data_IF_932189443971
#
_entry.id   IF_932189443971
#
_cell.length_a   1.000
_cell.length_b   1.000
_cell.length_c   1.000
_cell.angle_alpha   90.00
_cell.angle_beta   90.00
_cell.angle_gamma   90.00
#
_symmetry.space_group_name_H-M   'P 1'
#
loop_
_entity.id
_entity.type
_entity.pdbx_description
1 polymer ?
#
# COMPACT_ATOMS: atom_id res chain seq x y z
N UNK A 1 35.10 -18.33 16.33
CA UNK A 1 34.62 -18.70 15.11
C UNK A 1 33.74 -18.02 14.57
N UNK A 2 33.71 -17.19 13.85
CA UNK A 2 32.80 -16.41 13.03
C UNK A 2 31.97 -16.72 12.13
N UNK A 3 30.74 -16.86 11.82
CA UNK A 3 29.51 -17.64 11.14
C UNK A 3 29.88 -15.80 10.36
N UNK A 4 30.36 -16.68 8.88
CA UNK A 4 30.61 -15.85 7.81
C UNK A 4 29.12 -16.28 7.31
N UNK A 5 27.84 -15.21 7.36
CA UNK A 5 26.83 -15.08 6.53
C UNK A 5 27.02 -14.85 5.48
N UNK A 6 27.14 -16.32 4.50
CA UNK A 6 27.17 -16.25 3.36
C UNK A 6 25.85 -15.35 3.01
N UNK A 7 25.46 -14.35 2.12
CA UNK A 7 24.07 -13.67 1.33
C UNK A 7 24.95 -14.56 0.29
N UNK A 8 24.04 -15.40 0.21
CA UNK A 8 23.80 -15.84 -1.29
C UNK A 8 22.61 -14.95 -1.78
N UNK A 9 23.00 -14.51 -2.88
CA UNK A 9 22.65 -13.99 -4.13
C UNK A 9 20.98 -14.47 -4.39
N UNK A 10 20.18 -14.61 -3.29
CA UNK A 10 19.02 -14.73 -3.68
C UNK A 10 18.12 -13.59 -4.40
N UNK A 11 17.34 -14.31 -4.85
CA UNK A 11 16.17 -12.86 -5.69
C UNK A 11 15.95 -12.01 -4.52
N UNK A 12 16.13 -10.67 -5.38
CA UNK A 12 15.42 -9.66 -3.97
C UNK A 12 14.39 -9.79 -3.63
N UNK A 13 14.21 -9.46 -2.61
CA UNK A 13 12.88 -10.05 -1.36
C UNK A 13 11.96 -9.34 -2.46
N UNK A 14 10.80 -9.84 -2.23
CA UNK A 14 9.57 -9.39 -3.16
C UNK A 14 8.92 -8.53 -1.79
N UNK A 15 9.04 -7.10 -2.49
CA UNK A 15 8.22 -6.29 -1.02
C UNK A 15 6.73 -5.93 -1.79
N UNK A 16 5.63 -5.75 -1.25
CA UNK A 16 4.35 -5.75 -1.34
C UNK A 16 3.93 -4.45 -0.68
N UNK A 17 2.95 -3.19 -1.39
CA UNK A 17 2.36 -2.23 -1.38
C UNK A 17 0.85 -2.98 -0.64
N UNK A 18 0.52 -2.13 0.32
CA UNK A 18 -1.32 -2.23 0.32
C UNK A 18 -1.92 -1.66 1.11
N UNK A 19 -2.62 -0.97 0.16
CA UNK A 19 -3.48 1.07 0.77
C UNK A 19 -4.76 0.61 -0.43
N UNK A 20 -5.67 0.92 0.35
CA UNK A 20 -6.87 0.67 -0.38
C UNK A 20 -7.17 2.19 -1.35
N UNK A 21 -6.69 3.50 -1.25
CA UNK A 21 -6.00 4.14 -2.72
C UNK A 21 -4.66 4.80 -2.32
N UNK A 22 -4.25 5.11 -3.39
CA UNK A 22 -2.46 5.65 -3.40
C UNK A 22 -2.92 7.13 -3.98
N UNK A 23 -2.88 7.92 -3.27
CA UNK A 23 -2.98 9.83 -3.54
C UNK A 23 -4.91 9.85 -3.90
N UNK A 24 -4.60 11.32 -4.18
CA UNK A 24 -6.08 11.60 -4.27
C UNK A 24 -6.93 10.75 -5.75
N UNK A 25 -8.16 11.02 -5.42
CA UNK A 25 -8.81 10.15 -6.75
C UNK A 25 -8.39 8.89 -7.64
N UNK A 26 -7.71 7.98 -6.80
CA UNK A 26 -7.16 7.23 -7.76
C UNK A 26 -5.60 7.74 -8.81
N UNK A 27 -5.24 8.83 -8.26
CA UNK A 27 -4.45 9.15 -9.07
C UNK A 27 -2.50 8.82 -8.19
N UNK A 28 -1.70 8.17 -9.07
CA UNK A 28 -0.33 8.47 -8.49
C UNK A 28 0.35 9.11 -8.36
N UNK A 29 -0.05 10.76 -8.35
CA UNK A 29 0.99 12.20 -8.15
C UNK A 29 1.24 12.39 -7.49
N UNK A 30 1.46 11.99 -5.98
CA UNK A 30 2.31 12.02 -5.07
C UNK A 30 2.59 10.52 -4.76
N UNK A 31 2.26 9.63 -5.37
CA UNK A 31 3.29 8.20 -4.99
C UNK A 31 4.15 7.74 -6.26
N UNK A 32 3.75 8.38 -7.53
CA UNK A 32 4.86 7.82 -8.56
C UNK A 32 6.32 7.72 -8.09
N UNK A 33 6.83 9.18 -8.02
CA UNK A 33 8.14 9.23 -8.08
C UNK A 33 8.66 8.01 -6.59
N UNK A 34 7.95 7.85 -5.61
CA UNK A 34 8.16 7.15 -4.54
C UNK A 34 8.02 5.91 -4.81
N UNK A 35 7.51 5.51 -5.71
CA UNK A 35 7.21 4.02 -6.47
C UNK A 35 8.02 4.04 -7.56
N UNK A 36 8.73 4.47 -8.66
CA UNK A 36 9.76 4.71 -9.40
C UNK A 36 10.94 4.61 -8.47
N UNK A 37 11.16 4.85 -7.59
CA UNK A 37 12.24 5.10 -6.04
C UNK A 37 12.55 3.90 -5.56
N UNK A 38 11.29 3.21 -5.04
CA UNK A 38 11.34 2.00 -4.53
C UNK A 38 11.38 0.71 -5.45
N UNK A 39 10.81 1.10 -6.76
CA UNK A 39 11.01 -0.34 -7.97
C UNK A 39 12.52 -0.31 -7.97
N UNK A 40 13.63 0.84 -8.25
CA UNK A 40 15.17 1.23 -8.32
C UNK A 40 15.52 0.19 -7.51
N UNK A 41 15.19 0.52 -6.48
CA UNK A 41 15.79 -0.43 -5.07
C UNK A 41 15.54 -1.97 -4.71
N UNK A 42 14.39 -1.76 -5.34
CA UNK A 42 13.43 -3.21 -5.32
C UNK A 42 13.01 -3.40 -6.30
N UNK A 43 13.74 -4.57 -7.25
CA UNK A 43 13.31 -4.77 -8.90
C UNK A 43 12.34 -5.69 -8.81
N UNK A 44 12.12 -6.49 -7.85
CA UNK A 44 11.19 -7.64 -7.31
C UNK A 44 9.77 -7.04 -6.68
N UNK A 45 9.75 -5.88 -6.28
CA UNK A 45 8.58 -5.23 -5.74
C UNK A 45 7.28 -4.94 -6.93
N UNK A 46 6.29 -4.80 -6.02
CA UNK A 46 4.71 -4.66 -6.49
C UNK A 46 4.17 -4.00 -5.72
N UNK A 47 2.96 -3.22 -6.86
CA UNK A 47 2.12 -2.36 -5.55
C UNK A 47 0.56 -3.07 -6.74
N UNK A 48 0.45 -3.63 -5.50
CA UNK A 48 -1.40 -4.06 -5.87
C UNK A 48 -2.11 -2.80 -5.66
N UNK A 49 -2.75 -2.51 -7.04
CA UNK A 49 -4.06 -1.44 -6.94
C UNK A 49 -5.14 -2.20 -6.81
N UNK A 50 -5.84 -0.85 -6.97
CA UNK A 50 -7.55 -1.24 -7.11
C UNK A 50 -7.43 -1.73 -8.22
N UNK A 51 -8.70 -2.73 -8.48
CA UNK A 51 -8.92 -3.85 -9.99
C UNK A 51 -9.71 -2.70 -11.12
N UNK A 52 -10.30 -1.45 -10.72
CA UNK A 52 -10.51 -0.86 -11.78
C UNK A 52 -9.75 0.54 -11.77
N UNK A 53 -8.22 0.29 -11.40
CA UNK A 53 -7.10 1.50 -11.50
C UNK A 53 -6.33 1.27 -12.77
N UNK A 54 -6.59 2.40 -13.62
CA UNK A 54 -6.28 2.73 -15.01
C UNK A 54 -4.37 2.77 -14.77
N UNK A 55 -3.80 1.27 -15.05
CA UNK A 55 -2.60 1.12 -14.55
C UNK A 55 -1.81 2.06 -16.11
N UNK A 56 -2.69 1.53 -17.42
CA UNK A 56 -1.93 2.27 -18.33
C UNK A 56 -1.74 3.76 -18.54
N UNK A 57 -2.09 4.47 -17.44
CA UNK A 57 -1.50 5.37 -16.86
C UNK A 57 0.09 5.48 -16.71
N UNK A 58 0.73 4.92 -16.05
CA UNK A 58 1.48 4.35 -15.61
C UNK A 58 2.68 3.38 -15.96
N UNK A 59 3.07 2.93 -17.25
CA UNK A 59 3.61 1.64 -18.02
C UNK A 59 5.16 1.36 -17.31
N UNK A 60 5.51 2.21 -16.36
CA UNK A 60 6.90 2.55 -15.96
C UNK A 60 7.00 1.84 -14.59
N UNK A 61 5.24 1.91 -14.03
CA UNK A 61 5.23 1.20 -12.59
C UNK A 61 4.74 -0.53 -12.75
N UNK A 62 5.53 -1.57 -11.99
CA UNK A 62 5.04 -2.77 -11.33
C UNK A 62 3.43 -2.95 -10.91
N UNK A 63 2.24 -2.08 -11.63
CA UNK A 63 0.78 -1.69 -10.95
C UNK A 63 0.44 -3.72 -11.26
N UNK A 64 -0.20 -3.80 -9.83
CA UNK A 64 -0.88 -5.29 -9.90
C UNK A 64 -2.36 -4.85 -9.53
N UNK A 65 -3.62 -4.67 -10.37
CA UNK A 65 -4.97 -4.53 -10.16
C UNK A 65 -5.95 -6.13 -9.75
N UNK A 66 -4.96 -6.07 -8.05
CA UNK A 66 -5.37 -7.20 -7.47
C UNK A 66 -6.56 -7.25 -5.92
N UNK A 67 -6.75 -5.73 -6.20
CA UNK A 67 -7.19 -5.61 -4.87
C UNK A 67 -8.91 -5.05 -5.13
N UNK A 68 -9.57 -5.74 -4.67
CA UNK A 68 -10.94 -5.47 -4.83
C UNK A 68 -11.97 -5.45 -3.81
N UNK A 69 -12.64 -4.28 -3.72
CA UNK A 69 -13.38 -3.66 -2.32
C UNK A 69 -14.81 -3.70 -2.43
N UNK A 70 -15.48 -3.59 -1.65
CA UNK A 70 -17.17 -2.91 -1.50
C UNK A 70 -17.02 -1.93 -0.78
N UNK A 71 -17.74 -0.60 -1.79
CA UNK A 71 -17.67 0.52 -1.71
C UNK A 71 -18.97 1.16 -0.81
N UNK A 72 -18.60 1.36 -0.02
CA UNK A 72 -19.82 1.40 1.56
C UNK A 72 -20.51 3.21 1.34
N UNK A 73 -19.72 3.80 0.61
CA UNK A 73 -20.30 5.39 0.18
C UNK A 73 -19.49 6.17 0.25
N UNK A 74 -19.30 7.51 0.44
CA UNK A 74 -18.41 8.53 0.49
C UNK A 74 -18.94 9.26 1.95
N UNK A 75 -17.83 9.11 2.22
CA UNK A 75 -17.84 10.10 3.70
C UNK A 75 -17.36 11.73 2.87
N UNK A 76 -18.23 12.47 3.74
CA UNK A 76 -17.53 14.14 3.30
C UNK A 76 -16.71 14.36 4.48
N UNK A 77 -15.54 14.60 4.60
CA UNK A 77 -15.17 15.80 5.95
C UNK A 77 -14.49 17.56 5.45
N UNK A 78 -14.67 17.94 6.22
CA UNK A 78 -14.17 19.28 5.94
C UNK A 78 -13.12 19.42 6.76
N UNK A 79 -12.26 19.70 6.48
CA UNK A 79 -10.85 20.40 7.46
C UNK A 79 -10.39 21.63 7.43
N UNK A 80 -10.22 22.45 7.66
CA UNK A 80 -10.08 24.06 7.29
C UNK A 80 -11.34 24.23 6.01
N UNK A 81 -10.88 25.04 5.48
CA UNK A 81 -11.39 25.55 3.73
C UNK A 81 -11.36 24.10 2.97
N UNK A 82 -10.89 22.95 3.62
CA UNK A 82 -10.81 21.84 2.24
C UNK A 82 -11.59 20.98 2.63
N UNK A 83 -12.50 20.66 1.52
CA UNK A 83 -13.73 19.27 1.60
C UNK A 83 -12.64 18.23 1.38
N UNK A 84 -12.42 16.88 1.67
CA UNK A 84 -12.32 16.00 1.79
C UNK A 84 -13.30 15.06 1.58
N UNK A 85 -13.04 14.29 0.56
CA UNK A 85 -14.02 13.41 -0.21
C UNK A 85 -13.43 11.96 0.20
N UNK A 86 -13.76 11.09 1.42
CA UNK A 86 -13.25 10.05 1.36
C UNK A 86 -13.59 9.16 1.04
N UNK A 87 -13.91 7.92 0.33
CA UNK A 87 -14.81 6.54 0.09
C UNK A 87 -14.57 5.62 0.87
N UNK A 88 -15.13 5.27 1.77
CA UNK A 88 -15.06 4.04 2.81
C UNK A 88 -15.17 2.81 1.78
N UNK A 89 -14.02 2.08 2.08
CA UNK A 89 -13.39 0.64 1.17
C UNK A 89 -13.18 -0.02 2.24
N UNK A 90 -14.44 -1.56 2.21
CA UNK A 90 -13.77 -2.61 2.74
C UNK A 90 -12.99 -4.00 1.92
N UNK A 91 -11.87 -4.66 1.76
CA UNK A 91 -11.40 -5.61 1.18
C UNK A 91 -12.40 -6.43 0.68
N UNK A 92 -12.73 -7.46 0.05
CA UNK A 92 -13.22 -8.32 -0.19
C UNK A 92 -12.51 -9.28 0.37
N UNK A 93 -13.47 -10.95 0.98
CA UNK A 93 -12.35 -11.90 1.51
C UNK A 93 -11.99 -12.46 0.36
N UNK A 94 -12.02 -12.29 -1.14
CA UNK A 94 -11.15 -12.39 -1.87
C UNK A 94 -9.97 -11.56 -2.11
N UNK A 95 -9.82 -10.61 -1.86
CA UNK A 95 -8.76 -9.29 -1.98
C UNK A 95 -7.50 -10.30 -0.49
N UNK A 96 -8.16 -10.84 0.37
CA UNK A 96 -7.55 -11.15 2.01
C UNK A 96 -6.80 -12.24 1.43
N UNK A 97 -7.73 -13.31 0.77
CA UNK A 97 -7.37 -14.58 0.46
C UNK A 97 -6.17 -14.43 -0.53
N UNK A 98 -6.32 -13.30 -1.72
CA UNK A 98 -4.75 -13.39 -2.34
C UNK A 98 -4.01 -12.63 -1.95
N UNK A 99 -3.67 -11.66 -0.95
CA UNK A 99 -3.13 -11.25 0.14
C UNK A 99 -2.33 -12.38 0.86
N UNK A 100 -2.81 -12.89 1.48
CA UNK A 100 -2.37 -14.58 1.73
C UNK A 100 -1.81 -15.09 1.29
N UNK A 101 -1.71 -15.44 -0.05
CA UNK A 101 -1.05 -15.94 -1.10
C UNK A 101 0.05 -15.70 -1.28
N UNK A 102 0.44 -13.98 -1.40
CA UNK A 102 1.68 -13.20 -2.11
C UNK A 102 3.05 -13.68 -1.48
N UNK A 103 3.71 -13.96 -2.03
CA UNK A 103 4.89 -14.23 -1.49
C UNK A 103 5.82 -13.48 -1.19
N UNK A 104 5.10 -12.41 -0.43
CA UNK A 104 5.80 -11.36 -0.33
C UNK A 104 7.30 -11.51 1.16
N UNK A 105 8.19 -10.73 1.26
CA UNK A 105 9.45 -11.03 2.26
C UNK A 105 8.64 -9.47 3.41
N UNK A 106 7.79 -8.77 2.33
CA UNK A 106 7.33 -7.48 3.49
C UNK A 106 5.89 -7.04 2.98
N UNK A 107 5.22 -6.59 3.72
CA UNK A 107 4.19 -5.45 3.77
C UNK A 107 4.25 -4.04 3.69
N UNK A 108 4.19 -2.94 2.72
CA UNK A 108 4.39 -2.11 2.86
C UNK A 108 2.83 -1.52 3.46
N UNK A 109 2.10 -1.01 4.60
CA UNK A 109 1.22 -0.50 4.98
C UNK A 109 1.05 0.61 5.11
N UNK A 110 0.04 1.37 4.27
CA UNK A 110 -0.27 2.73 4.57
C UNK A 110 -1.33 3.23 4.83
N UNK A 111 -1.22 4.03 5.96
CA UNK A 111 -2.62 4.77 6.88
C UNK A 111 -3.35 3.55 7.66
N UNK A 112 -4.03 4.08 8.78
CA UNK A 112 -5.02 3.47 9.37
C UNK A 112 -6.06 2.70 8.62
N UNK A 113 -6.22 2.60 7.38
CA UNK A 113 -7.08 2.10 6.86
C UNK A 113 -7.83 0.44 7.08
N UNK A 114 -9.12 -0.03 6.71
CA UNK A 114 -9.44 -1.06 7.07
C UNK A 114 -8.39 -2.16 5.80
N UNK A 115 -8.27 -1.99 4.94
CA UNK A 115 -7.09 -2.63 3.90
C UNK A 115 -5.69 -2.88 4.29
N UNK A 116 -5.43 -1.50 5.00
CA UNK A 116 -4.09 -1.80 5.82
C UNK A 116 -4.07 -2.90 7.04
N UNK A 117 -5.30 -2.78 7.61
CA UNK A 117 -5.41 -3.69 8.79
C UNK A 117 -5.60 -5.12 8.17
N UNK A 118 -6.35 -5.39 7.00
CA UNK A 118 -6.06 -7.03 6.10
C UNK A 118 -4.79 -6.70 5.75
N UNK A 119 -4.06 -6.05 5.67
CA UNK A 119 -2.62 -6.47 4.92
C UNK A 119 -1.43 -6.99 6.16
N UNK A 120 -2.06 -6.22 7.23
CA UNK A 120 -1.63 -6.18 8.71
C UNK A 120 -1.71 -8.13 9.39
N UNK A 121 -2.88 -8.49 9.16
CA UNK A 121 -3.11 -9.74 9.32
C UNK A 121 -2.94 -10.54 8.90
N UNK A 122 -3.09 -10.50 7.30
CA UNK A 122 -2.54 -11.13 6.29
C UNK A 122 -1.22 -11.93 6.72
N UNK A 123 -0.37 -10.05 6.74
CA UNK A 123 1.39 -10.37 7.00
C UNK A 123 1.74 -11.41 8.40
N UNK A 124 0.50 -11.03 9.61
CA UNK A 124 0.67 -11.63 10.76
C UNK A 124 1.05 -12.95 10.59
N UNK A 125 -0.31 -13.66 9.54
CA UNK A 125 -0.81 -15.00 9.91
C UNK A 125 0.22 -16.01 8.86
N UNK A 126 0.46 -15.36 7.53
CA UNK A 126 1.65 -15.77 6.98
C UNK A 126 3.67 -15.38 7.68
N UNK A 127 3.58 -14.99 8.69
CA UNK A 127 4.57 -14.96 9.14
C UNK A 127 5.66 -13.88 8.61
N UNK A 128 5.28 -12.60 8.15
CA UNK A 128 6.00 -11.56 6.96
C UNK A 128 5.83 -10.55 7.80
N UNK A 129 7.24 -9.54 7.25
CA UNK A 129 7.44 -8.20 7.96
C UNK A 129 6.30 -7.47 7.73
N UNK A 130 6.70 -6.58 8.66
CA UNK A 130 5.71 -5.07 8.50
C UNK A 130 5.91 -4.02 8.48
N UNK A 131 5.69 -3.03 7.11
CA UNK A 131 6.51 -1.96 7.70
C UNK A 131 4.95 -1.16 7.74
N UNK A 132 4.88 -0.32 8.59
CA UNK A 132 3.68 0.71 9.15
C UNK A 132 4.17 2.13 8.62
N UNK A 133 4.03 2.76 7.22
CA UNK A 133 3.72 4.37 7.13
C UNK A 133 2.37 5.12 7.94
N UNK A 134 2.94 5.60 8.82
CA UNK A 134 1.89 6.34 8.99
C UNK A 134 2.28 7.86 8.94
N UNK A 135 0.96 8.29 7.66
CA UNK A 135 0.65 9.69 7.12
C UNK A 135 1.14 10.52 8.70
N UNK A 136 1.92 11.49 8.63
CA UNK A 136 1.61 12.71 10.02
C UNK A 136 0.21 13.16 9.66
N UNK A 137 -1.04 13.76 10.84
CA UNK A 137 -2.18 14.21 10.52
C UNK A 137 -1.64 15.75 10.46
N UNK A 138 -2.47 15.92 8.70
CA UNK A 138 -2.73 17.46 8.17
C UNK A 138 -2.86 18.12 9.39
N UNK A 139 -3.81 18.17 10.52
CA UNK A 139 -4.11 19.22 11.73
C UNK A 139 -2.56 19.46 12.40
N UNK A 140 -1.55 18.64 12.40
CA UNK A 140 -0.39 18.81 12.92
C UNK A 140 0.85 19.52 12.61
N UNK A 141 0.29 19.50 11.11
CA UNK A 141 1.72 20.44 9.98
C UNK A 141 1.99 21.91 10.33
N UNK A 142 1.69 22.77 11.10
CA UNK A 142 1.93 23.61 11.80
C UNK A 142 0.53 24.86 11.95
N UNK A 143 -0.69 24.27 12.39
CA UNK A 143 -1.65 25.41 12.79
C UNK A 143 -1.20 25.29 14.53
N UNK A 144 -0.91 26.89 14.88
CA UNK A 144 -0.88 27.57 16.05
C UNK A 144 -2.00 27.02 16.66
N UNK A 145 -2.60 26.61 17.81
CA UNK A 145 -3.44 26.68 18.32
C UNK A 145 -3.65 27.89 19.48
#
# INVERSE_FOLDING_TARGET
>A
MARKDRTEAGEPPRIVWVSGAYGYDGDLIYFRDVFAEFVRRFPGGEIPVRRDFPVERYPELPLRPLLRFIRLGRSRRRVGDVEYLGVYRIPTPGTFVRLLRERAAAHILIEFSPTSLTGFVAARLTRRRVVLLIESDPAFRGAPG
#
